data_IF_490095371234
#
_entry.id   IF_490095371234
#
_cell.length_a   1.000
_cell.length_b   1.000
_cell.length_c   1.000
_cell.angle_alpha   90.00
_cell.angle_beta   90.00
_cell.angle_gamma   90.00
#
_symmetry.space_group_name_H-M   'P 1'
#
loop_
_entity.id
_entity.type
_entity.pdbx_description
1 polymer ?
#
# COMPACT_ATOMS: atom_id res chain seq x y z
N UNK A 1 11.87 17.17 -4.88
CA UNK A 1 11.36 16.21 -3.91
C UNK A 1 10.01 16.24 -3.70
N UNK A 2 9.42 15.21 -4.42
CA UNK A 2 8.01 15.35 -3.79
C UNK A 2 7.79 15.02 -2.23
N UNK A 3 7.68 16.12 -1.57
CA UNK A 3 7.34 16.02 -0.08
C UNK A 3 6.12 14.38 0.16
N UNK A 4 6.77 13.67 0.45
CA UNK A 4 5.76 12.27 0.78
C UNK A 4 5.40 12.50 2.19
N UNK A 5 4.04 12.71 2.86
CA UNK A 5 3.12 13.30 3.42
C UNK A 5 3.04 11.82 4.22
N UNK A 6 4.55 11.70 5.15
CA UNK A 6 4.20 10.02 6.01
C UNK A 6 3.14 9.48 6.80
N UNK A 7 2.56 10.41 7.21
CA UNK A 7 0.82 10.23 7.89
C UNK A 7 0.20 9.52 6.86
N UNK A 8 0.23 10.04 5.25
CA UNK A 8 -0.77 9.85 4.39
C UNK A 8 -0.01 8.28 3.96
N UNK A 9 1.17 8.34 4.17
CA UNK A 9 1.69 6.24 3.87
C UNK A 9 1.43 5.62 4.53
N UNK A 10 1.51 5.88 5.56
CA UNK A 10 1.14 5.39 7.16
C UNK A 10 -0.21 5.18 7.13
N UNK A 11 -1.59 5.73 6.38
CA UNK A 11 -2.25 5.52 6.58
C UNK A 11 -3.06 4.59 5.36
N UNK A 12 -2.38 4.47 3.82
CA UNK A 12 -1.86 3.56 3.13
C UNK A 12 -1.76 2.00 3.67
N UNK A 13 -0.46 1.96 4.44
CA UNK A 13 0.18 0.67 4.75
C UNK A 13 -1.08 0.24 5.77
N UNK A 14 -1.22 1.49 6.62
CA UNK A 14 -2.57 0.20 7.69
C UNK A 14 -4.13 0.08 7.16
N UNK A 15 -4.49 0.44 6.07
CA UNK A 15 -5.52 0.52 5.15
C UNK A 15 -5.03 -1.23 4.60
N UNK A 16 -4.09 -1.33 3.34
CA UNK A 16 -4.04 -3.11 3.17
C UNK A 16 -4.28 -3.52 4.26
N UNK A 17 -2.89 -3.67 5.60
CA UNK A 17 -2.77 -4.11 6.65
C UNK A 17 -4.24 -4.89 6.95
N UNK A 18 -5.29 -3.98 7.00
CA UNK A 18 -6.62 -4.04 7.49
C UNK A 18 -7.32 -5.11 6.41
N UNK A 19 -6.65 -5.43 5.37
CA UNK A 19 -6.96 -5.83 4.18
C UNK A 19 -7.81 -5.31 3.44
N UNK A 20 -7.84 -4.17 3.53
CA UNK A 20 -9.03 -3.14 2.73
C UNK A 20 -8.41 -2.73 1.28
N UNK A 21 -9.51 -2.55 -0.04
CA UNK A 21 -8.84 -2.17 -1.00
C UNK A 21 -8.24 -0.93 -1.22
N UNK A 22 -8.03 -0.17 -2.56
CA UNK A 22 -7.22 1.18 -2.80
C UNK A 22 -8.40 1.94 -2.77
N UNK A 23 -10.07 1.60 -2.68
CA UNK A 23 -11.24 2.35 -2.96
C UNK A 23 -11.18 2.93 -1.09
N UNK A 24 -10.42 2.15 -0.32
CA UNK A 24 -10.49 2.73 0.97
C UNK A 24 -10.10 4.76 0.90
N UNK A 25 -9.14 4.77 -0.12
CA UNK A 25 -8.39 5.94 0.16
C UNK A 25 -9.51 6.80 0.15
N UNK A 26 -9.50 7.94 0.90
CA UNK A 26 -10.47 9.08 1.10
C UNK A 26 -10.04 10.26 0.54
N UNK A 27 -8.46 10.38 -0.61
CA UNK A 27 -7.91 11.59 -1.13
C UNK A 27 -8.44 11.56 -2.89
N UNK A 28 -8.62 12.20 -3.34
CA UNK A 28 -9.29 12.50 -4.94
C UNK A 28 -8.02 11.76 -5.55
N UNK A 29 -8.55 11.13 -6.68
CA UNK A 29 -7.57 10.69 -7.51
C UNK A 29 -7.03 11.38 -8.00
N UNK A 30 -5.42 11.55 -8.53
CA UNK A 30 -4.95 12.15 -8.92
C UNK A 30 -3.72 13.57 -7.93
N UNK A 31 -4.63 13.71 -6.67
CA UNK A 31 -3.69 14.34 -5.76
C UNK A 31 -2.44 13.92 -5.07
N UNK A 32 -1.93 14.84 -4.91
CA UNK A 32 -1.08 14.70 -3.87
C UNK A 32 -1.15 12.89 -3.09
N UNK A 33 -1.96 13.72 -2.21
CA UNK A 33 -2.40 13.10 -1.26
C UNK A 33 -2.60 11.60 -1.64
N UNK A 34 -3.31 11.27 -2.58
CA UNK A 34 -3.89 10.09 -3.03
C UNK A 34 -2.68 9.11 -3.80
N UNK A 35 -1.41 9.83 -4.26
CA UNK A 35 -0.28 9.08 -4.59
C UNK A 35 0.39 8.23 -3.60
N UNK A 36 0.85 9.31 -2.21
CA UNK A 36 1.41 9.17 -0.81
C UNK A 36 0.67 8.46 -0.67
N UNK A 37 -0.82 8.09 -0.53
CA UNK A 37 -1.21 6.96 0.41
C UNK A 37 -1.36 5.42 -0.30
N UNK A 38 -1.32 5.72 -1.54
CA UNK A 38 -1.11 4.66 -2.48
C UNK A 38 0.47 3.90 -2.32
N UNK A 39 1.17 5.03 -2.49
CA UNK A 39 2.83 4.52 -2.02
C UNK A 39 2.88 3.76 -0.89
N UNK A 40 2.09 4.10 0.58
CA UNK A 40 2.11 3.58 1.43
C UNK A 40 1.55 2.38 1.64
N UNK A 41 0.15 2.16 0.95
CA UNK A 41 -0.41 1.12 0.53
C UNK A 41 -0.34 -0.17 -0.26
N UNK A 42 0.99 0.60 -1.13
CA UNK A 42 1.89 -0.69 -1.74
C UNK A 42 3.29 -1.15 -1.00
N UNK A 43 3.40 -0.09 0.05
CA UNK A 43 4.95 -0.11 0.63
C UNK A 43 5.24 -1.66 1.53
N UNK A 44 4.36 -2.55 1.88
CA UNK A 44 4.11 -3.69 2.45
C UNK A 44 3.56 -4.53 1.30
N UNK A 45 3.65 -4.47 -0.16
CA UNK A 45 4.11 -5.75 -0.57
C UNK A 45 5.26 -6.33 -0.27
N UNK A 46 5.53 -7.24 0.46
CA UNK A 46 6.88 -8.20 0.33
C UNK A 46 6.58 -8.12 -0.60
N UNK A 47 7.93 -8.13 -1.59
CA UNK A 47 7.86 -9.57 -2.83
C UNK A 47 7.64 -10.90 -2.34
N UNK A 48 6.72 -11.05 -3.11
CA UNK A 48 5.81 -12.25 -3.09
C UNK A 48 6.56 -13.22 -2.84
N UNK A 49 7.02 -13.82 -1.66
CA UNK A 49 7.70 -15.18 -0.95
C UNK A 49 6.06 -15.66 -0.81
N UNK A 50 5.32 -15.78 -2.29
CA UNK A 50 5.26 -17.31 -2.26
C UNK A 50 6.80 -17.89 -2.67
N UNK A 51 6.40 -18.28 -1.34
CA UNK A 51 7.66 -19.73 -1.18
C UNK A 51 6.98 -20.68 -1.97
N UNK A 52 7.09 -21.28 -3.29
CA UNK A 52 6.66 -21.77 -4.13
C UNK A 52 6.33 -23.06 -2.89
N UNK A 53 4.93 -23.45 -2.19
CA UNK A 53 4.84 -24.53 -1.30
C UNK A 53 5.39 -25.31 -2.02
N UNK A 54 6.63 -26.13 -1.60
CA UNK A 54 7.53 -27.22 -1.54
C UNK A 54 6.14 -28.36 -2.15
N UNK A 55 6.10 -28.09 -3.37
CA UNK A 55 4.93 -29.29 -4.30
C UNK A 55 5.84 -30.35 -4.32
N UNK A 56 5.28 -31.26 -3.23
CA UNK A 56 4.89 -32.61 -3.46
C UNK A 56 6.34 -33.60 -4.11
N UNK A 57 6.27 -34.52 -2.96
CA UNK A 57 6.90 -36.09 -2.75
C UNK A 57 8.17 -36.18 -2.88
#
# INVERSE_FOLDING_TARGET
MAFVSQKVMEEGLAAKRAGRSDEANPYPAGSQNSADWLEGYTADEPEQNIDPVESDG
#
